data_IF_396828833283
#
_entry.id   IF_396828833283
#
_cell.length_a   1.000
_cell.length_b   1.000
_cell.length_c   1.000
_cell.angle_alpha   90.00
_cell.angle_beta   90.00
_cell.angle_gamma   90.00
#
_symmetry.space_group_name_H-M   'P 1'
#
loop_
_entity.id
_entity.type
_entity.pdbx_description
1 polymer ?
#
# COMPACT_ATOMS: atom_id res chain seq x y z
N UNK A 1 14.09 -7.29 6.66
CA UNK A 1 13.03 -8.38 6.88
C UNK A 1 12.63 -8.70 5.51
N UNK A 2 12.95 -9.85 4.60
CA UNK A 2 12.24 -9.97 3.20
C UNK A 2 10.53 -10.14 3.54
N UNK A 3 9.29 -9.61 3.02
CA UNK A 3 8.33 -9.19 3.20
C UNK A 3 7.59 -9.65 1.79
N UNK A 4 8.06 -9.72 0.57
CA UNK A 4 7.76 -9.78 -0.56
C UNK A 4 6.67 -11.29 -0.85
N UNK A 5 6.96 -12.07 0.05
CA UNK A 5 5.69 -12.90 0.89
C UNK A 5 4.17 -12.51 0.51
N UNK A 6 4.38 -11.37 1.07
CA UNK A 6 3.07 -10.76 1.94
C UNK A 6 2.13 -10.53 0.40
N UNK A 7 2.69 -9.94 -0.53
CA UNK A 7 2.00 -9.84 -2.20
C UNK A 7 2.33 -11.15 -2.82
N UNK A 8 2.44 -12.46 -2.62
CA UNK A 8 2.34 -13.60 -3.23
C UNK A 8 0.93 -14.16 -4.41
N UNK A 9 0.10 -13.68 -3.40
CA UNK A 9 -1.04 -13.69 -3.76
C UNK A 9 -1.90 -12.70 -5.01
N UNK A 10 -0.86 -11.62 -5.45
CA UNK A 10 -0.90 -10.80 -6.43
C UNK A 10 0.02 -10.65 -7.70
N UNK A 11 1.31 -11.06 -6.69
CA UNK A 11 2.57 -10.64 -7.24
C UNK A 11 3.37 -12.01 -8.03
N UNK A 12 2.85 -13.07 -7.39
CA UNK A 12 3.44 -14.28 -7.93
C UNK A 12 4.50 -14.40 -7.06
N UNK A 13 5.21 -15.30 -7.30
CA UNK A 13 6.53 -15.89 -7.16
C UNK A 13 8.11 -15.17 -7.57
N UNK A 14 8.92 -15.42 -7.39
CA UNK A 14 10.15 -14.91 -7.87
C UNK A 14 10.48 -16.23 -9.24
N UNK A 15 9.63 -17.36 -8.88
CA UNK A 15 10.08 -18.59 -10.11
C UNK A 15 8.68 -18.54 -11.27
N UNK A 16 7.82 -17.44 -10.51
CA UNK A 16 6.66 -17.29 -11.77
C UNK A 16 6.90 -15.75 -12.78
N UNK A 17 7.58 -14.84 -12.24
CA UNK A 17 8.35 -13.46 -12.58
C UNK A 17 9.79 -13.97 -13.49
N UNK A 18 10.17 -15.06 -13.07
CA UNK A 18 11.54 -15.19 -14.22
C UNK A 18 11.52 -16.14 -15.03
N UNK A 19 10.13 -16.93 -15.03
CA UNK A 19 10.07 -18.16 -15.67
C UNK A 19 10.21 -17.60 -17.19
N UNK A 20 9.52 -16.90 -18.09
CA UNK A 20 9.75 -16.14 -19.16
C UNK A 20 11.23 -15.75 -19.91
N UNK A 21 12.30 -15.52 -18.87
CA UNK A 21 13.58 -15.79 -19.12
C UNK A 21 14.53 -16.51 -18.85
N UNK A 22 13.76 -18.07 -18.62
CA UNK A 22 15.08 -18.75 -18.29
C UNK A 22 15.76 -19.32 -19.43
N UNK A 23 15.52 -19.24 -20.74
CA UNK A 23 16.25 -19.43 -22.36
C UNK A 23 17.42 -18.33 -22.15
N UNK A 24 17.36 -16.75 -21.60
CA UNK A 24 17.41 -16.27 -22.11
C UNK A 24 18.93 -15.85 -20.62
N UNK A 25 20.22 -16.19 -20.35
CA UNK A 25 20.94 -16.22 -19.23
C UNK A 25 20.88 -14.63 -18.37
N UNK A 26 21.40 -13.37 -19.44
CA UNK A 26 21.32 -12.14 -19.14
C UNK A 26 20.16 -11.52 -18.75
N UNK A 27 18.91 -12.17 -19.29
CA UNK A 27 17.47 -11.33 -18.67
C UNK A 27 17.15 -12.13 -17.57
N UNK A 28 18.08 -13.16 -17.19
CA UNK A 28 17.20 -14.08 -16.15
C UNK A 28 18.35 -13.74 -15.15
N UNK A 29 19.03 -13.15 -14.97
CA UNK A 29 20.02 -12.61 -13.91
C UNK A 29 19.73 -11.60 -13.49
N UNK A 30 19.39 -10.44 -14.51
CA UNK A 30 18.55 -9.37 -14.35
C UNK A 30 17.32 -9.27 -13.83
N UNK A 31 16.37 -10.37 -13.88
CA UNK A 31 15.25 -10.52 -13.67
C UNK A 31 15.63 -11.05 -11.67
N UNK A 32 16.49 -11.95 -11.74
CA UNK A 32 16.72 -11.79 -10.27
C UNK A 32 17.47 -11.12 -9.08
N UNK A 33 18.15 -9.87 -10.36
CA UNK A 33 18.55 -9.07 -8.93
C UNK A 33 17.54 -8.00 -8.92
N UNK A 34 16.75 -7.63 -10.13
CA UNK A 34 15.15 -6.78 -9.81
C UNK A 34 14.40 -7.50 -8.64
N UNK A 35 14.30 -8.28 -8.78
CA UNK A 35 13.39 -9.23 -7.65
C UNK A 35 14.18 -9.03 -6.34
N UNK A 36 15.30 -9.29 -6.45
CA UNK A 36 16.25 -9.15 -5.17
C UNK A 36 16.19 -7.94 -4.58
N UNK A 37 16.25 -6.63 -5.71
CA UNK A 37 15.89 -5.43 -4.85
C UNK A 37 14.54 -4.51 -4.57
N UNK A 38 13.74 -5.58 -5.02
CA UNK A 38 12.14 -5.50 -4.47
C UNK A 38 12.17 -6.05 -3.19
N UNK A 39 12.51 -7.45 -2.62
CA UNK A 39 13.39 -7.86 -1.83
C UNK A 39 13.51 -7.12 -0.64
N UNK A 40 14.72 -6.39 -0.91
CA UNK A 40 15.39 -5.50 0.00
C UNK A 40 14.53 -4.14 0.44
N UNK A 41 13.51 -3.38 -0.60
CA UNK A 41 12.91 -2.15 -0.37
C UNK A 41 11.17 -2.77 0.47
N UNK A 42 10.65 -3.54 0.56
CA UNK A 42 9.93 -4.30 0.57
C UNK A 42 9.40 -4.45 1.82
N UNK A 43 10.51 -4.10 3.32
CA UNK A 43 9.93 -3.25 4.08
C UNK A 43 9.73 -2.23 4.05
N UNK A 44 10.29 -1.44 3.82
CA UNK A 44 9.82 -0.38 3.09
C UNK A 44 8.82 0.50 2.47
N UNK A 45 8.22 -0.51 1.07
CA UNK A 45 7.22 -0.54 0.45
C UNK A 45 6.03 -0.55 1.55
N UNK A 46 6.28 -2.09 2.77
CA UNK A 46 5.20 -2.07 3.39
C UNK A 46 5.07 -0.87 4.62
N UNK A 47 6.02 -0.29 5.04
CA UNK A 47 6.08 0.89 5.71
C UNK A 47 5.08 1.91 5.09
N UNK A 48 5.60 2.58 4.28
CA UNK A 48 4.57 3.13 2.69
C UNK A 48 3.20 3.02 3.41
N UNK A 49 2.58 1.50 3.05
CA UNK A 49 1.48 1.49 3.63
C UNK A 49 0.84 2.12 4.75
N UNK A 50 1.71 1.26 5.97
CA UNK A 50 1.41 1.85 6.93
C UNK A 50 1.43 2.96 7.57
N UNK A 51 2.21 3.66 7.10
CA UNK A 51 2.10 5.19 7.18
C UNK A 51 1.30 6.05 6.81
N UNK A 52 0.67 5.71 5.30
CA UNK A 52 -0.37 6.24 4.99
C UNK A 52 -1.67 6.01 5.73
N UNK A 53 -2.25 4.76 5.33
CA UNK A 53 -3.20 3.84 6.11
C UNK A 53 -3.63 4.98 7.69
N UNK A 54 -2.82 4.97 8.14
CA UNK A 54 -2.72 5.67 9.61
C UNK A 54 -2.78 7.23 9.57
N UNK A 55 -1.83 7.73 8.83
CA UNK A 55 -1.79 9.46 8.56
C UNK A 55 -2.95 9.93 8.36
N UNK A 56 -3.66 9.17 7.14
CA UNK A 56 -5.03 9.90 6.36
C UNK A 56 -6.19 9.51 7.25
N UNK A 57 -5.92 8.17 8.17
CA UNK A 57 -7.24 8.09 9.17
C UNK A 57 -6.91 8.86 10.53
N UNK A 58 -6.00 9.67 10.91
CA UNK A 58 -5.75 10.52 11.88
C UNK A 58 -6.02 11.70 11.16
N UNK A 59 -6.08 12.19 9.95
CA UNK A 59 -5.78 13.38 8.71
C UNK A 59 -7.84 13.79 9.27
N UNK A 60 -8.12 12.57 8.98
CA UNK A 60 -9.75 12.58 8.77
C UNK A 60 -10.33 12.76 9.92
N UNK A 61 -10.03 12.28 10.86
CA UNK A 61 -10.82 12.45 12.15
C UNK A 61 -10.44 13.51 13.08
N UNK A 62 -9.20 13.76 13.26
CA UNK A 62 -8.75 15.28 13.75
C UNK A 62 -9.01 16.65 12.99
N UNK A 63 -7.99 16.87 12.27
CA UNK A 63 -7.81 18.13 11.46
C UNK A 63 -9.03 18.43 10.33
N UNK A 64 -9.75 17.51 9.35
CA UNK A 64 -10.96 17.33 9.04
C UNK A 64 -12.35 17.19 9.49
N UNK A 65 -12.30 16.64 10.72
CA UNK A 65 -13.26 16.71 11.24
C UNK A 65 -13.50 17.48 12.64
N UNK A 66 -12.42 18.13 12.60
CA UNK A 66 -12.82 19.13 13.94
C UNK A 66 -12.99 20.34 13.23
N UNK A 67 -12.91 20.49 11.83
CA UNK A 67 -12.99 22.01 11.23
C UNK A 67 -14.48 22.83 11.51
N UNK A 68 -14.97 23.72 11.72
CA UNK A 68 -15.87 24.57 11.73
C UNK A 68 -17.07 24.13 10.60
N UNK A 69 -17.82 23.62 10.95
CA UNK A 69 -19.41 23.23 10.27
C UNK A 69 -19.02 21.63 9.49
N UNK A 70 -17.75 21.22 10.09
CA UNK A 70 -17.77 19.47 9.70
C UNK A 70 -18.61 18.73 10.74
N UNK A 71 -19.12 17.76 10.18
CA UNK A 71 -19.62 16.51 11.24
C UNK A 71 -19.11 15.55 10.32
N UNK A 72 -19.06 14.03 11.25
CA UNK A 72 -18.93 13.05 10.40
C UNK A 72 -19.60 12.45 9.77
N UNK A 73 -19.33 12.65 8.67
CA UNK A 73 -20.22 11.55 7.40
C UNK A 73 -19.39 10.52 7.12
N UNK A 74 -20.44 9.49 7.08
CA UNK A 74 -19.49 8.10 6.02
C UNK A 74 -19.30 8.28 4.43
N UNK A 75 -19.61 9.32 3.82
CA UNK A 75 -19.31 9.47 2.51
C UNK A 75 -18.08 9.92 2.53
N UNK A 76 -17.94 10.65 3.29
CA UNK A 76 -16.53 11.58 3.59
C UNK A 76 -15.53 10.33 3.83
N UNK A 77 -16.17 9.75 4.54
CA UNK A 77 -14.98 8.43 5.17
C UNK A 77 -14.76 7.37 3.92
N UNK A 78 -15.47 7.27 3.30
CA UNK A 78 -15.75 6.32 1.95
C UNK A 78 -14.58 7.43 0.80
N UNK A 79 -15.02 8.41 0.84
CA UNK A 79 -13.82 9.34 0.07
C UNK A 79 -12.22 9.15 0.56
N UNK A 80 -12.11 9.30 1.87
CA UNK A 80 -11.01 8.96 2.80
C UNK A 80 -10.51 7.65 2.50
N UNK A 81 -11.22 6.41 2.46
CA UNK A 81 -10.69 5.39 1.93
C UNK A 81 -10.55 5.21 0.70
N UNK A 82 -11.30 6.14 -0.27
CA UNK A 82 -10.90 6.28 -1.66
C UNK A 82 -9.17 6.76 -1.80
N UNK A 83 -9.04 8.03 -1.33
CA UNK A 83 -7.93 8.79 -1.36
C UNK A 83 -6.71 7.90 -0.81
N UNK A 84 -7.42 6.89 0.16
CA UNK A 84 -5.99 6.00 1.01
C UNK A 84 -5.45 5.64 -0.20
N UNK A 85 -6.28 4.65 -0.82
CA UNK A 85 -6.14 3.40 -1.94
C UNK A 85 -5.55 4.16 -2.78
N UNK A 86 -5.96 5.40 -3.59
CA UNK A 86 -4.94 6.36 -4.75
C UNK A 86 -3.63 6.67 -4.26
N UNK A 87 -3.96 7.35 -3.12
CA UNK A 87 -2.29 8.21 -3.44
C UNK A 87 -1.34 6.81 -2.13
N UNK A 88 -1.89 5.09 -1.64
CA UNK A 88 -1.00 4.64 -1.44
C UNK A 88 -0.49 3.86 -2.37
N UNK A 89 -0.89 3.86 -3.89
CA UNK A 89 -0.81 3.02 -5.02
C UNK A 89 0.09 3.81 -6.01
N UNK A 90 0.09 5.05 -5.72
CA UNK A 90 0.88 6.30 -6.67
C UNK A 90 2.16 6.01 -5.43
N UNK A 91 1.51 6.26 -4.49
CA UNK A 91 3.25 6.44 -3.45
C UNK A 91 4.53 5.40 -4.22
N UNK A 92 3.60 4.34 -3.79
CA UNK A 92 4.23 3.05 -3.51
C UNK A 92 4.96 2.68 -5.18
N UNK A 93 4.36 2.79 -5.93
CA UNK A 93 4.45 2.75 -7.63
C UNK A 93 5.16 3.51 -8.07
N UNK A 94 5.65 4.95 -7.94
CA UNK A 94 6.56 5.78 -7.96
C UNK A 94 8.13 5.29 -7.03
N UNK A 95 7.69 4.99 -6.00
CA UNK A 95 8.87 4.45 -4.96
C UNK A 95 9.15 3.25 -5.72
N UNK A 96 8.73 2.09 -6.01
CA UNK A 96 9.35 1.53 -7.15
C UNK A 96 10.29 1.62 -8.10
N UNK A 97 9.47 2.56 -8.86
CA UNK A 97 9.93 2.87 -10.05
C UNK A 97 11.10 3.85 -9.75
N UNK A 98 11.31 4.48 -8.70
CA UNK A 98 12.69 5.36 -8.58
C UNK A 98 14.57 4.59 -7.77
N UNK A 99 13.16 3.47 -7.14
CA UNK A 99 14.68 2.91 -5.97
C UNK A 99 14.82 1.47 -6.50
N UNK A 100 14.16 0.78 -7.65
CA UNK A 100 14.42 -0.39 -7.62
C UNK A 100 15.13 -0.70 -9.28
N UNK A 101 16.17 -0.15 -9.54
CA UNK A 101 16.69 -0.64 -10.36
C UNK A 101 17.21 -2.38 -10.70
N UNK A 102 17.40 -2.97 -11.63
CA UNK A 102 17.42 -2.25 -13.41
C UNK A 102 15.47 -3.02 -13.41
N UNK A 103 15.71 -1.75 -14.51
CA UNK A 103 14.42 -1.89 -15.28
C UNK A 103 14.35 -3.17 -16.05
N UNK A 104 13.55 -4.02 -16.41
CA UNK A 104 13.44 -4.95 -17.28
C UNK A 104 12.27 -5.63 -18.15
N UNK A 105 12.30 -5.69 -19.52
CA UNK A 105 10.57 -6.05 -19.79
C UNK A 105 9.83 -6.52 -18.67
N UNK A 106 8.49 -6.27 -19.09
CA UNK A 106 7.77 -7.07 -18.11
C UNK A 106 8.05 -6.30 -16.22
N UNK A 107 8.98 -5.47 -15.76
CA UNK A 107 9.18 -5.15 -14.51
C UNK A 107 7.86 -4.43 -14.25
N UNK A 108 7.59 -3.30 -14.95
CA UNK A 108 6.12 -2.46 -14.00
C UNK A 108 4.92 -3.18 -14.18
N UNK A 109 4.75 -4.34 -15.04
CA UNK A 109 3.16 -5.21 -14.11
C UNK A 109 3.23 -5.79 -12.91
N UNK A 110 4.70 -6.02 -12.43
CA UNK A 110 4.94 -7.21 -11.54
C UNK A 110 5.01 -5.64 -9.92
N UNK A 111 5.53 -4.36 -10.32
CA UNK A 111 5.65 -3.50 -9.44
C UNK A 111 4.03 -2.89 -9.10
N UNK A 112 3.43 -2.15 -10.86
CA UNK A 112 1.89 -2.04 -10.27
C UNK A 112 1.06 -3.13 -9.11
N UNK A 113 0.96 -4.44 -9.82
CA UNK A 113 1.03 -5.61 -8.59
C UNK A 113 1.31 -5.36 -7.17
N UNK A 114 2.38 -5.49 -6.64
CA UNK A 114 2.56 -5.04 -5.27
C UNK A 114 2.28 -3.43 -4.85
N UNK A 115 2.23 -2.30 -5.45
CA UNK A 115 1.74 -1.39 -5.37
C UNK A 115 -0.08 -1.60 -4.96
N UNK A 116 -0.72 -1.90 -6.22
CA UNK A 116 -1.78 -2.78 -5.96
C UNK A 116 -2.19 -3.37 -4.51
N UNK A 117 -1.43 -4.48 -4.29
CA UNK A 117 -1.23 -5.11 -3.17
C UNK A 117 -1.25 -4.38 -1.90
N UNK A 118 -0.07 -3.30 -2.07
CA UNK A 118 -0.10 -2.45 -1.13
C UNK A 118 -1.37 -1.06 -0.43
N UNK A 119 -1.66 -0.72 -1.85
CA UNK A 119 -2.72 0.14 -1.39
C UNK A 119 -4.02 -0.63 -0.62
N UNK A 120 -4.67 -2.06 -1.27
CA UNK A 120 -5.43 -2.80 -0.59
C UNK A 120 -4.88 -3.23 1.13
N UNK A 121 -3.52 -3.09 1.91
CA UNK A 121 -2.77 -3.25 3.09
C UNK A 121 -3.72 -1.94 3.31
N UNK A 122 -3.25 -1.16 2.87
CA UNK A 122 -3.28 0.73 3.44
C UNK A 122 -4.87 0.81 3.60
N UNK A 123 -5.68 0.13 3.26
CA UNK A 123 -7.29 0.63 3.38
C UNK A 123 -7.82 0.01 4.50
N UNK A 124 -7.05 -1.44 4.60
CA UNK A 124 -7.43 -2.34 5.96
C UNK A 124 -7.04 -1.49 7.36
N UNK A 125 -5.39 -0.97 7.10
CA UNK A 125 -5.15 -0.45 8.10
C UNK A 125 -5.34 0.82 8.16
N UNK A 126 -6.29 1.70 7.33
CA UNK A 126 -6.89 3.00 7.64
C UNK A 126 -8.41 2.23 8.17
N UNK A 127 -9.21 1.53 7.52
CA UNK A 127 -10.39 0.62 8.41
C UNK A 127 -10.32 0.84 9.87
N UNK A 128 -8.77 0.01 10.27
CA UNK A 128 -9.03 -0.87 11.67
C UNK A 128 -7.91 0.69 12.28
N UNK A 129 -7.24 1.79 11.88
CA UNK A 129 -7.38 2.54 12.93
C UNK A 129 -8.54 3.50 13.24
N UNK A 130 -9.62 3.71 12.04
CA UNK A 130 -10.98 3.99 11.94
C UNK A 130 -11.88 3.29 13.13
N UNK A 131 -11.57 2.11 13.14
CA UNK A 131 -12.58 1.51 14.44
C UNK A 131 -11.74 1.60 15.85
N UNK A 132 -10.45 1.31 15.44
CA UNK A 132 -9.76 1.86 17.32
C UNK A 132 -9.69 3.46 17.33
N UNK A 133 -9.87 4.22 16.56
CA UNK A 133 -10.45 5.76 17.09
C UNK A 133 -11.59 5.74 17.67
N UNK A 134 -12.29 5.54 17.17
CA UNK A 134 -14.07 5.50 17.20
C UNK A 134 -14.22 4.88 18.56
N UNK A 135 -13.60 3.67 18.93
CA UNK A 135 -13.96 3.18 20.47
C UNK A 135 -12.74 3.18 21.98
N UNK A 136 -11.46 4.25 20.86
CA UNK A 136 -10.44 4.49 22.42
C UNK A 136 -10.84 6.10 23.10
N UNK A 137 -11.85 6.18 22.50
CA UNK A 137 -12.37 7.95 23.45
C UNK A 137 -13.30 8.79 23.03
N UNK A 138 -13.45 9.97 23.59
CA UNK A 138 -14.38 10.91 23.21
C UNK A 138 -14.36 11.42 21.72
N UNK A 139 -14.61 10.68 21.02
CA UNK A 139 -14.70 11.00 19.59
C UNK A 139 -16.33 11.61 18.95
N UNK A 140 -16.16 12.53 18.13
CA UNK A 140 -17.38 12.93 17.35
C UNK A 140 -17.37 11.81 16.19
N UNK A 141 -16.77 10.93 16.29
CA UNK A 141 -16.87 9.83 15.23
C UNK A 141 -17.94 9.18 14.65
N UNK A 142 -17.93 8.39 13.52
CA UNK A 142 -18.64 7.59 13.32
C UNK A 142 -19.60 6.42 13.99
N UNK A 143 -20.79 6.78 14.75
CA UNK A 143 -21.19 5.96 15.37
C UNK A 143 -21.54 4.44 15.49
N UNK A 144 -21.63 4.32 13.64
CA UNK A 144 -21.38 2.92 13.09
C UNK A 144 -20.33 2.21 13.40
N UNK A 145 -19.11 2.41 13.80
CA UNK A 145 -17.87 2.20 14.04
C UNK A 145 -17.64 1.52 15.62
N UNK A 146 -18.57 2.49 16.33
CA UNK A 146 -18.86 2.10 18.03
C UNK A 146 -18.98 1.30 18.31
N UNK A 147 -18.43 0.16 18.68
CA UNK A 147 -19.21 -1.32 19.73
C UNK A 147 -19.18 -0.90 21.37
#
# INVERSE_FOLDING_TARGET
MKLMKLYSWIAGSLADFTRPFRDNEAMYKQARAFWGKLENYSMIIFLICLFLGIALACYYYKPYNNSPGRHYKLNHWLVFLLITVVLTFLVTLGFEYFAVPPKITDSFGLEAKIALGNAIYAAIVFFVTSVAWCNIGSTNACRIFKF
#
